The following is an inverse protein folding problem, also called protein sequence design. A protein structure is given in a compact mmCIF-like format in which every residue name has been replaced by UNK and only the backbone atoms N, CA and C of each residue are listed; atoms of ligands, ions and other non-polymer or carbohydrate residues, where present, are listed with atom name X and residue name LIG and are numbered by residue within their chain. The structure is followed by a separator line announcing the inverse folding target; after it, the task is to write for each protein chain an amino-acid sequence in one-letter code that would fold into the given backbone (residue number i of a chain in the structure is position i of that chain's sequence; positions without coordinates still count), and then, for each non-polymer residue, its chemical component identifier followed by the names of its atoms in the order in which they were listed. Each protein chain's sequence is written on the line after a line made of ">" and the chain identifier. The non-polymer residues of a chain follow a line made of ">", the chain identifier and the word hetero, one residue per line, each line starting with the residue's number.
data_IF_225877615086
#
_entry.id   IF_225877615086
#
_cell.length_a   1.000
_cell.length_b   1.000
_cell.length_c   1.000
_cell.angle_alpha   90.00
_cell.angle_beta   90.00
_cell.angle_gamma   90.00
#
_symmetry.space_group_name_H-M   'P 1'
#
loop_
_entity.id
_entity.type
_entity.pdbx_description
1 polymer ?
#
# COMPACT_ATOMS: atom_id res chain seq x y z
N UNK A 1 1.49 -9.97 9.33
CA UNK A 1 3.14 -10.21 8.95
C UNK A 1 3.57 -9.18 8.05
N UNK A 2 4.32 -9.02 8.20
CA UNK A 2 5.50 -8.24 7.47
C UNK A 2 6.36 -9.61 7.02
N UNK A 3 7.10 -9.29 5.63
CA UNK A 3 7.08 -8.64 4.59
C UNK A 3 6.50 -9.49 3.16
N UNK A 4 6.34 -9.54 1.69
CA UNK A 4 6.94 -10.45 0.68
C UNK A 4 8.06 -9.68 0.22
N UNK A 5 9.29 -10.08 1.13
CA UNK A 5 10.32 -9.54 0.05
C UNK A 5 11.18 -10.87 0.27
N UNK A 6 11.37 -12.10 -0.76
CA UNK A 6 12.31 -11.72 -1.39
C UNK A 6 12.11 -12.44 -2.75
N UNK A 7 10.53 -12.59 -3.11
CA UNK A 7 10.58 -13.88 -4.53
C UNK A 7 10.51 -12.69 -5.65
N UNK A 8 9.43 -11.55 -5.10
CA UNK A 8 9.99 -10.50 -6.51
C UNK A 8 11.35 -9.32 -6.15
N UNK A 9 12.58 -10.45 -7.12
CA UNK A 9 13.36 -10.23 -7.15
C UNK A 9 13.10 -9.51 -9.21
N UNK A 10 13.18 -8.20 -8.77
CA UNK A 10 12.57 -7.18 -10.05
C UNK A 10 11.35 -7.91 -10.73
N UNK A 11 10.26 -6.89 -10.49
CA UNK A 11 9.19 -6.65 -11.49
C UNK A 11 7.72 -7.23 -11.45
N UNK A 12 7.25 -7.60 -10.44
CA UNK A 12 6.16 -7.48 -9.86
C UNK A 12 5.20 -6.87 -8.83
N UNK A 13 4.07 -6.07 -9.12
CA UNK A 13 3.51 -4.95 -8.73
C UNK A 13 2.59 -6.09 -7.70
N UNK A 14 2.37 -5.80 -6.67
CA UNK A 14 1.30 -5.95 -5.74
C UNK A 14 0.14 -5.83 -6.61
N UNK A 15 -0.60 -7.18 -7.37
CA UNK A 15 -1.91 -7.04 -7.91
C UNK A 15 -3.11 -6.21 -6.68
N UNK A 16 -3.94 -5.61 -7.65
CA UNK A 16 -4.76 -4.51 -6.88
C UNK A 16 -5.72 -5.09 -5.84
N UNK A 17 -5.98 -6.34 -6.37
CA UNK A 17 -7.31 -7.43 -6.00
C UNK A 17 -6.62 -7.63 -4.32
N UNK A 18 -5.46 -8.00 -4.58
CA UNK A 18 -4.89 -8.47 -3.07
C UNK A 18 -4.83 -7.37 -1.92
N UNK A 19 -4.68 -5.89 -2.71
CA UNK A 19 -4.27 -5.09 -1.57
C UNK A 19 -6.21 -4.59 -1.06
N UNK A 20 -7.00 -5.09 -1.95
CA UNK A 20 -8.36 -4.94 -1.67
C UNK A 20 -9.09 -5.48 -0.59
N UNK A 21 -8.76 -7.10 -0.79
CA UNK A 21 -9.21 -8.69 -0.04
C UNK A 21 -7.95 -8.11 1.13
N UNK A 22 -7.31 -7.44 1.08
CA UNK A 22 -6.59 -7.20 2.78
C UNK A 22 -7.45 -6.01 3.29
N UNK A 23 -8.26 -5.02 2.54
CA UNK A 23 -8.28 -4.28 3.17
C UNK A 23 -9.98 -4.34 4.13
N UNK A 24 -10.56 -5.58 3.62
CA UNK A 24 -11.73 -5.94 3.51
C UNK A 24 -11.62 -6.93 4.95
N UNK A 25 -10.63 -7.40 5.10
CA UNK A 25 -9.92 -8.51 6.19
C UNK A 25 -9.75 -7.46 7.46
N UNK A 26 -8.85 -6.64 7.09
CA UNK A 26 -8.70 -5.87 7.78
C UNK A 26 -10.16 -5.16 8.76
N UNK A 27 -10.90 -4.67 7.94
CA UNK A 27 -12.24 -4.39 8.65
C UNK A 27 -13.09 -5.60 9.26
N UNK A 28 -13.09 -6.65 9.01
CA UNK A 28 -13.80 -7.73 9.57
C UNK A 28 -13.16 -7.96 10.84
N UNK A 29 -11.49 -7.90 10.85
CA UNK A 29 -11.04 -8.22 12.12
C UNK A 29 -11.42 -6.99 13.14
N UNK A 30 -11.63 -5.90 12.96
CA UNK A 30 -11.91 -4.74 13.63
C UNK A 30 -11.07 -3.52 13.70
N UNK A 31 -9.93 -4.11 12.86
CA UNK A 31 -9.36 -2.67 12.61
C UNK A 31 -9.91 -1.38 12.37
N UNK A 32 -9.23 -0.14 13.05
CA UNK A 32 -10.32 1.27 12.70
C UNK A 32 -9.17 2.07 11.61
N UNK A 33 -8.00 1.53 11.20
CA UNK A 33 -7.56 2.41 9.90
C UNK A 33 -6.69 1.93 8.68
N UNK A 34 -6.89 2.51 7.91
CA UNK A 34 -5.64 1.65 6.81
C UNK A 34 -5.04 3.25 6.37
N UNK A 35 -3.89 2.84 6.18
CA UNK A 35 -2.72 4.06 5.52
C UNK A 35 -1.92 3.75 4.47
N UNK A 36 -1.71 4.58 3.62
CA UNK A 36 -1.17 4.30 2.65
C UNK A 36 -0.47 5.91 2.31
N UNK A 37 1.10 5.43 1.86
CA UNK A 37 2.24 6.57 1.34
C UNK A 37 1.86 6.78 0.22
N UNK A 38 1.89 8.13 0.20
CA UNK A 38 2.01 9.33 -1.04
C UNK A 38 3.74 9.27 -1.55
N UNK A 39 4.47 8.01 -2.76
CA UNK A 39 5.13 7.95 -3.01
C UNK A 39 5.44 7.64 -4.67
N UNK A 40 5.58 9.15 -5.26
CA UNK A 40 5.44 9.67 -6.65
C UNK A 40 6.43 8.49 -7.34
N UNK A 41 7.59 8.55 -7.36
CA UNK A 41 8.68 7.88 -7.82
C UNK A 41 8.90 6.58 -6.88
N UNK A 42 9.30 5.85 -7.85
CA UNK A 42 9.97 4.12 -7.94
C UNK A 42 11.92 4.95 -7.52
N UNK A 43 12.05 5.57 -7.04
CA UNK A 43 13.49 5.53 -7.22
C UNK A 43 14.61 4.85 -6.35
N UNK A 44 15.64 4.25 -6.46
CA UNK A 44 16.17 3.22 -5.86
C UNK A 44 17.15 3.90 -4.67
N UNK A 45 16.40 4.60 -3.58
CA UNK A 45 17.35 5.46 -2.20
C UNK A 45 17.82 4.36 -1.66
N UNK A 46 18.94 4.02 -1.68
CA UNK A 46 19.99 3.61 -0.32
C UNK A 46 19.35 1.98 -0.33
N UNK A 47 19.31 1.33 -1.41
CA UNK A 47 18.57 0.08 -0.98
C UNK A 47 19.81 -1.46 -1.23
N UNK A 48 19.12 -1.53 0.00
CA UNK A 48 19.59 -3.16 0.18
C UNK A 48 18.59 -4.48 0.12
N UNK A 49 18.78 -5.63 -0.48
CA UNK A 49 18.29 -6.54 -0.67
C UNK A 49 16.81 -6.48 0.86
N UNK A 50 17.05 -6.60 1.82
CA UNK A 50 16.59 -6.22 3.03
C UNK A 50 15.51 -5.24 3.50
N UNK A 51 15.15 -3.99 2.01
CA UNK A 51 14.86 -2.79 1.67
C UNK A 51 14.37 -2.41 1.04
N UNK A 52 14.39 -3.34 -0.10
CA UNK A 52 13.89 -2.77 -1.74
C UNK A 52 12.30 -2.69 -1.86
N UNK A 53 11.30 -3.06 -0.31
CA UNK A 53 10.47 -3.04 -0.71
C UNK A 53 9.59 -1.87 -0.57
N UNK A 54 10.56 -0.65 -0.03
CA UNK A 54 9.91 0.39 -0.51
C UNK A 54 9.82 1.36 -1.55
N UNK A 55 9.60 0.90 -2.68
CA UNK A 55 10.44 1.50 -3.86
C UNK A 55 8.95 1.23 -4.83
N UNK A 56 7.71 0.27 -5.08
CA UNK A 56 6.70 0.06 -5.64
C UNK A 56 5.27 0.14 -5.34
N UNK A 57 4.43 1.41 -5.02
CA UNK A 57 3.17 1.66 -4.54
C UNK A 57 2.30 2.21 -5.74
N UNK A 58 1.37 1.56 -5.79
CA UNK A 58 0.19 2.24 -6.61
C UNK A 58 0.00 3.16 -6.14
N UNK A 59 -0.41 4.57 -6.74
CA UNK A 59 -0.96 5.87 -6.59
C UNK A 59 -2.14 5.66 -5.38
N UNK A 60 -1.18 6.58 -4.34
CA UNK A 60 -1.69 6.41 -3.19
C UNK A 60 -3.65 6.93 -3.05
N UNK A 61 -3.97 7.48 -3.93
CA UNK A 61 -5.43 8.05 -4.02
C UNK A 61 -6.01 7.47 -4.91
N UNK A 62 -5.95 6.67 -5.87
CA UNK A 62 -6.51 5.43 -6.36
C UNK A 62 -6.32 3.90 -5.82
N UNK A 63 -5.23 3.57 -4.53
CA UNK A 63 -5.81 2.72 -4.52
C UNK A 63 -6.30 2.82 -2.61
N UNK A 64 -6.57 3.82 -2.40
CA UNK A 64 -7.52 4.13 -1.31
C UNK A 64 -8.63 4.26 -1.79
N UNK A 65 -9.02 5.04 -2.98
CA UNK A 65 -10.45 5.11 -3.66
C UNK A 65 -11.11 3.38 -3.98
N UNK A 66 -10.53 2.68 -4.37
CA UNK A 66 -11.12 1.00 -4.59
C UNK A 66 -10.66 0.37 -3.15
N UNK A 67 -9.59 0.72 -1.99
CA UNK A 67 -10.24 -0.22 -0.75
C UNK A 67 -11.92 0.58 -0.37
N UNK A 68 -12.19 1.80 -0.25
CA UNK A 68 -13.15 2.43 0.13
C UNK A 68 -14.05 2.27 -0.55
N UNK A 69 -14.34 1.56 -1.94
CA UNK A 69 -15.42 1.06 -2.69
C UNK A 69 -15.51 -0.34 -2.04
N UNK A 70 -15.10 -1.38 -1.49
CA UNK A 70 -14.70 -2.50 -0.84
C UNK A 70 -14.88 -2.36 0.81
N UNK A 71 -14.92 -1.48 1.29
CA UNK A 71 -15.06 -1.54 2.71
C UNK A 71 -16.16 -0.60 3.34
N UNK A 72 -17.00 -0.89 4.31
CA UNK A 72 -17.87 -0.02 4.65
C UNK A 72 -17.99 1.26 5.83
N UNK A 73 -16.80 0.79 6.57
CA UNK A 73 -16.63 1.69 7.99
C UNK A 73 -15.25 1.69 8.31
N UNK A 74 -14.61 1.00 7.93
CA UNK A 74 -13.07 1.57 8.30
C UNK A 74 -12.67 3.00 7.82
N UNK A 75 -11.95 3.53 8.60
CA UNK A 75 -11.22 4.87 8.25
C UNK A 75 -10.03 4.95 7.09
N UNK A 76 -10.13 5.60 6.47
CA UNK A 76 -8.96 5.50 5.40
C UNK A 76 -8.34 6.90 4.83
N UNK A 77 -7.24 6.50 4.82
CA UNK A 77 -6.42 7.88 4.85
C UNK A 77 -4.64 7.52 4.89
N UNK A 78 -3.79 8.50 4.21
CA UNK A 78 -2.40 8.66 3.92
C UNK A 78 -1.54 9.12 5.12
N UNK A 79 -0.62 8.52 5.08
CA UNK A 79 0.36 8.74 6.21
C UNK A 79 1.49 9.17 5.35
N UNK A 80 1.84 10.11 4.85
CA UNK A 80 0.86 11.22 4.90
C UNK A 80 1.00 12.10 3.21
N UNK A 81 -0.04 12.71 2.64
CA UNK A 81 -0.25 13.09 1.46
C UNK A 81 0.88 14.23 1.67
N UNK A 82 1.91 14.62 0.74
CA UNK A 82 2.95 14.87 -0.02
C UNK A 82 2.38 16.44 -0.55
N UNK A 83 1.62 17.19 0.59
CA UNK A 83 1.17 18.49 -0.36
C UNK A 83 1.53 19.48 -1.27
N UNK A 84 3.29 19.13 -0.94
CA UNK A 84 3.94 20.21 -1.91
C UNK A 84 4.46 20.04 -3.42
N UNK A 85 3.70 18.34 -3.67
CA UNK A 85 4.19 17.86 -4.77
C UNK A 85 2.83 17.94 -5.78
#
# INVERSE_FOLDING_TARGET
>A
MTPLGSELGRGEMVPVDRSIHLAQQAEAAGFRGLWVRDVPLAIPQGLSPENQQAVFLDDPFLILGAMAQATSTITIGTAATVLPL
#
